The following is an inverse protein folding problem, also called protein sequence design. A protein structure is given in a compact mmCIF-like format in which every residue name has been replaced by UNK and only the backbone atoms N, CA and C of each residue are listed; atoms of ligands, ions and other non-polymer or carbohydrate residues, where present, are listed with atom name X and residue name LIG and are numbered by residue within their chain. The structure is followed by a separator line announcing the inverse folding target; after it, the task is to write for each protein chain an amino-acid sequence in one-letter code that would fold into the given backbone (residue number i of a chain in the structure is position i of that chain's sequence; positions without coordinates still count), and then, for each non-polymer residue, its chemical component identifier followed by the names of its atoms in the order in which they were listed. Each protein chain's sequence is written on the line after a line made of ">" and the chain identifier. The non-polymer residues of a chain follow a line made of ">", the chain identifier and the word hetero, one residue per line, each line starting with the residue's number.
data_IF_442131686828
#
_entry.id   IF_442131686828
#
_cell.length_a   1.000
_cell.length_b   1.000
_cell.length_c   1.000
_cell.angle_alpha   90.00
_cell.angle_beta   90.00
_cell.angle_gamma   90.00
#
_symmetry.space_group_name_H-M   'P 1'
#
loop_
_entity.id
_entity.type
_entity.pdbx_description
1 polymer ?
#
# COMPACT_ATOMS: atom_id res chain seq x y z
N UNK A 1 -9.32 -6.58 6.21
CA UNK A 1 -9.41 -7.37 5.04
C UNK A 1 -7.78 -6.91 4.39
N UNK A 2 -7.58 -7.93 3.13
CA UNK A 2 -6.40 -7.69 2.80
C UNK A 2 -6.50 -7.08 1.32
N UNK A 3 -5.63 -6.11 1.16
CA UNK A 3 -5.80 -5.48 -0.71
C UNK A 3 -4.57 -5.70 -1.27
N UNK A 4 -4.99 -5.47 -2.47
CA UNK A 4 -3.58 -5.82 -3.33
C UNK A 4 -3.86 -4.42 -4.29
N UNK A 5 -3.65 -3.54 -4.37
CA UNK A 5 -3.38 -2.19 -5.21
C UNK A 5 -2.36 -2.41 -6.80
N UNK A 6 -3.23 -2.17 -7.42
CA UNK A 6 -1.97 -1.81 -8.60
C UNK A 6 -2.14 -1.10 -9.08
N UNK A 7 -0.88 -0.03 -8.79
CA UNK A 7 -0.96 1.84 -9.73
C UNK A 7 -0.86 1.62 -11.09
N UNK A 8 -1.01 2.41 -11.77
CA UNK A 8 -0.73 2.48 -13.04
C UNK A 8 -0.92 3.62 -13.42
N UNK A 9 0.98 4.74 -14.50
CA UNK A 9 1.02 5.94 -14.74
C UNK A 9 0.81 5.96 -15.73
N UNK A 10 0.28 7.33 -16.57
CA UNK A 10 0.78 7.23 -17.66
C UNK A 10 1.08 8.85 -18.21
N UNK A 11 1.54 8.94 -19.24
CA UNK A 11 1.30 9.96 -19.60
C UNK A 11 0.69 10.05 -21.03
N UNK A 12 0.46 11.40 -21.43
CA UNK A 12 -0.08 11.96 -22.59
C UNK A 12 1.20 11.84 -23.91
N UNK A 13 0.39 11.28 -25.17
CA UNK A 13 1.70 10.90 -26.00
C UNK A 13 2.27 11.93 -26.75
N UNK A 14 1.23 13.32 -26.87
CA UNK A 14 2.11 14.29 -27.27
C UNK A 14 1.97 15.67 -25.99
N UNK A 15 2.87 16.30 -26.42
CA UNK A 15 2.83 17.55 -25.42
C UNK A 15 1.49 18.72 -25.79
N UNK A 16 1.00 18.33 -24.52
CA UNK A 16 -0.02 19.28 -25.40
C UNK A 16 -0.62 20.22 -24.38
N UNK A 17 -0.37 21.42 -24.60
CA UNK A 17 -0.16 22.62 -23.66
C UNK A 17 -0.96 23.30 -23.08
N UNK A 18 -2.73 22.28 -23.31
CA UNK A 18 -4.09 22.96 -22.61
C UNK A 18 -3.86 22.69 -21.00
N UNK A 19 -3.38 23.14 -20.52
CA UNK A 19 -3.80 23.08 -19.06
C UNK A 19 -4.85 23.41 -18.32
N UNK A 20 -5.82 23.77 -19.08
CA UNK A 20 -7.43 23.58 -18.72
C UNK A 20 -8.24 22.20 -18.38
N UNK A 21 -8.45 22.13 -17.13
CA UNK A 21 -9.42 20.79 -17.14
C UNK A 21 -10.42 20.49 -17.74
N UNK A 22 -11.15 21.36 -18.17
CA UNK A 22 -12.61 21.39 -19.10
C UNK A 22 -11.98 20.64 -20.48
N UNK A 23 -10.94 20.67 -21.38
CA UNK A 23 -10.47 20.18 -22.33
C UNK A 23 -9.61 19.31 -22.22
N UNK A 24 -8.98 18.82 -21.22
CA UNK A 24 -8.49 18.13 -20.47
C UNK A 24 -9.42 16.67 -20.41
N UNK A 25 -10.38 16.95 -19.82
CA UNK A 25 -11.45 16.13 -19.77
C UNK A 25 -12.28 15.80 -20.88
N UNK A 26 -12.74 16.79 -21.62
CA UNK A 26 -13.41 16.48 -23.10
C UNK A 26 -12.70 15.74 -23.83
N UNK A 27 -11.49 16.04 -24.13
CA UNK A 27 -10.69 15.20 -24.73
C UNK A 27 -10.22 13.65 -24.38
N UNK A 28 -10.17 13.32 -23.12
CA UNK A 28 -10.48 12.07 -22.66
C UNK A 28 -11.73 11.13 -22.95
N UNK A 29 -12.84 12.13 -22.42
CA UNK A 29 -13.93 11.20 -22.79
C UNK A 29 -14.48 11.20 -24.47
N UNK A 30 -13.67 11.98 -24.88
CA UNK A 30 -13.78 12.00 -26.54
C UNK A 30 -12.56 10.74 -27.15
N UNK A 31 -12.06 10.05 -26.39
CA UNK A 31 -10.47 8.75 -26.85
C UNK A 31 -9.94 9.76 -27.96
N UNK A 32 -9.62 11.27 -27.80
CA UNK A 32 -8.67 11.91 -28.97
C UNK A 32 -7.61 11.52 -28.56
N UNK A 33 -7.24 11.36 -27.43
CA UNK A 33 -5.49 11.02 -27.12
C UNK A 33 -4.83 9.73 -26.36
N UNK A 34 -4.20 9.26 -27.10
CA UNK A 34 -3.69 8.04 -26.80
C UNK A 34 -2.70 8.60 -25.40
N UNK A 35 -3.00 7.65 -24.62
CA UNK A 35 -2.27 7.35 -23.48
C UNK A 35 -1.13 6.41 -23.70
N UNK A 36 0.09 6.57 -22.99
CA UNK A 36 1.29 5.83 -22.93
C UNK A 36 1.71 5.43 -21.30
N UNK A 37 1.59 4.16 -21.11
CA UNK A 37 1.83 3.95 -20.27
C UNK A 37 3.59 4.07 -19.40
N UNK A 38 3.82 4.59 -18.91
CA UNK A 38 4.93 4.95 -17.73
C UNK A 38 5.82 4.17 -16.79
N UNK A 39 4.92 3.69 -16.53
CA UNK A 39 4.86 2.61 -15.39
C UNK A 39 3.63 2.10 -14.74
N UNK A 40 4.39 1.28 -13.80
CA UNK A 40 3.51 1.26 -12.54
C UNK A 40 4.26 0.00 -11.28
N UNK A 41 3.37 0.36 -10.11
CA UNK A 41 3.91 -0.27 -8.80
C UNK A 41 2.78 -1.23 -8.06
N UNK A 42 2.82 -1.64 -7.22
CA UNK A 42 1.79 -2.89 -6.68
C UNK A 42 2.28 -2.86 -5.00
N UNK A 43 1.09 -2.25 -4.63
CA UNK A 43 1.59 -2.58 -2.88
C UNK A 43 0.44 -3.40 -2.24
N UNK A 44 0.86 -4.09 -1.32
CA UNK A 44 -0.35 -4.98 -0.64
C UNK A 44 -0.41 -4.84 1.09
N UNK A 45 -1.46 -4.69 1.54
CA UNK A 45 -1.82 -4.37 2.55
C UNK A 45 -3.06 -4.87 3.01
N UNK A 46 -2.93 -4.81 4.33
CA UNK A 46 -4.04 -5.11 5.03
C UNK A 46 -4.90 -3.63 5.73
N UNK A 47 -6.15 -3.69 5.60
CA UNK A 47 -6.67 -2.68 5.76
C UNK A 47 -8.17 -3.16 6.94
N UNK A 48 -8.03 -2.41 7.85
CA UNK A 48 -9.28 -2.27 8.62
C UNK A 48 -10.61 -1.27 8.95
N UNK A 49 -11.70 -1.29 8.75
CA UNK A 49 -12.58 -0.24 8.73
C UNK A 49 -12.63 -0.02 10.53
N UNK A 50 -12.68 0.81 10.98
CA UNK A 50 -12.77 1.71 12.76
C UNK A 50 -13.69 2.54 12.43
N UNK A 51 -14.26 3.39 13.94
CA UNK A 51 -15.45 4.44 13.55
C UNK A 51 -14.50 5.51 12.80
N UNK A 52 -13.44 5.80 12.70
CA UNK A 52 -12.36 7.02 12.78
C UNK A 52 -12.20 6.92 11.32
N UNK A 53 -12.71 6.21 10.23
CA UNK A 53 -12.13 5.94 8.93
C UNK A 53 -11.78 4.48 8.80
N UNK A 54 -10.90 4.57 7.64
CA UNK A 54 -10.04 2.82 7.25
C UNK A 54 -8.79 3.57 7.89
N UNK A 55 -7.88 2.25 8.51
CA UNK A 55 -6.90 2.06 8.97
C UNK A 55 -5.58 1.32 8.02
N UNK A 56 -4.66 1.45 8.30
CA UNK A 56 -3.76 0.59 7.01
C UNK A 56 -2.71 0.15 7.89
N UNK A 57 -2.45 -0.69 7.40
CA UNK A 57 -1.08 -1.63 7.62
C UNK A 57 -0.01 -2.75 6.52
N UNK A 58 0.97 -2.92 6.30
CA UNK A 58 1.74 -3.78 5.74
C UNK A 58 1.28 -5.20 6.28
N UNK A 59 1.10 -6.27 5.44
CA UNK A 59 0.68 -7.17 5.39
C UNK A 59 1.42 -8.13 6.21
N UNK A 60 0.97 -9.02 7.83
CA UNK A 60 1.60 -9.34 8.70
C UNK A 60 2.24 -8.37 9.65
N UNK A 61 1.92 -6.91 9.99
CA UNK A 61 2.74 -6.26 10.62
C UNK A 61 1.74 -6.33 11.71
N UNK A 62 2.02 -6.92 13.35
CA UNK A 62 1.72 -6.66 14.76
C UNK A 62 0.72 -5.97 14.97
N UNK A 63 0.93 -4.75 14.43
CA UNK A 63 -0.31 -3.60 14.71
C UNK A 63 -0.56 -2.49 13.09
N UNK A 64 -1.22 -2.10 13.26
CA UNK A 64 -1.47 -0.82 12.26
C UNK A 64 -1.10 0.24 12.52
N UNK A 65 0.05 0.59 11.78
CA UNK A 65 0.76 1.87 11.42
C UNK A 65 0.80 2.47 9.70
N UNK A 66 0.70 3.53 9.70
CA UNK A 66 0.32 4.09 8.62
C UNK A 66 1.75 5.08 8.35
N UNK A 67 3.18 5.18 9.59
CA UNK A 67 4.15 5.75 9.42
C UNK A 67 4.97 5.63 8.12
N UNK A 68 5.51 4.45 7.89
CA UNK A 68 6.07 3.64 6.97
C UNK A 68 5.02 4.17 5.66
N UNK A 69 4.20 3.36 5.37
CA UNK A 69 2.95 3.66 4.26
C UNK A 69 3.29 5.29 3.90
N UNK A 70 2.97 5.72 4.68
CA UNK A 70 3.36 7.55 4.47
C UNK A 70 4.50 7.62 3.43
N UNK A 71 5.73 7.04 4.00
CA UNK A 71 7.37 7.25 2.95
C UNK A 71 7.44 6.38 1.72
N UNK A 72 6.55 5.18 2.02
CA UNK A 72 6.90 4.19 0.81
C UNK A 72 5.59 4.44 -0.40
N UNK A 73 4.07 4.69 0.36
CA UNK A 73 3.20 4.39 -0.50
C UNK A 73 3.11 5.97 -1.24
N UNK A 74 3.96 6.87 -1.00
CA UNK A 74 3.58 8.46 -1.15
C UNK A 74 3.66 8.98 -2.58
N UNK A 75 3.94 8.17 -3.63
CA UNK A 75 3.54 8.44 -5.10
C UNK A 75 2.01 8.31 -5.61
N UNK A 76 0.93 8.66 -4.64
CA UNK A 76 -0.55 8.68 -5.20
C UNK A 76 -1.54 8.05 -4.45
N UNK A 77 -3.10 8.27 -4.45
CA UNK A 77 -3.85 7.79 -3.98
C UNK A 77 -3.28 6.53 -3.59
N UNK A 78 -4.05 5.84 -1.91
CA UNK A 78 -4.18 4.36 -1.63
C UNK A 78 -5.01 3.87 -2.49
N UNK A 79 -6.46 4.97 -2.48
CA UNK A 79 -7.17 4.14 -3.33
C UNK A 79 -8.46 4.00 -3.14
N UNK A 80 -8.56 3.63 -1.91
CA UNK A 80 -9.64 3.35 -1.37
C UNK A 80 -10.28 4.43 -0.69
N UNK A 81 -11.61 4.56 -1.02
CA UNK A 81 -12.43 5.67 -0.22
C UNK A 81 -13.38 4.78 0.53
N UNK A 82 -14.03 5.68 1.96
CA UNK A 82 -15.31 5.02 2.11
C UNK A 82 -16.37 4.90 1.47
N UNK A 83 -16.31 3.59 0.75
CA UNK A 83 -17.29 3.50 -0.26
C UNK A 83 -18.68 3.21 0.34
N UNK A 84 -19.07 2.78 1.67
CA UNK A 84 -19.84 3.02 2.23
C UNK A 84 -20.60 4.21 2.56
N UNK A 85 -19.65 5.06 3.26
CA UNK A 85 -20.24 6.46 3.70
C UNK A 85 -20.39 7.36 2.58
N UNK A 86 -20.06 7.30 0.80
CA UNK A 86 -20.26 7.76 -0.78
C UNK A 86 -21.68 7.09 -0.87
N UNK A 87 -22.06 5.46 -0.36
CA UNK A 87 -23.03 4.73 -0.53
C UNK A 87 -24.26 5.57 0.00
N UNK A 88 -24.42 6.19 1.11
CA UNK A 88 -25.08 6.30 2.17
C UNK A 88 -25.10 7.99 1.77
N UNK A 89 -24.27 8.69 1.56
CA UNK A 89 -24.54 10.09 0.96
C UNK A 89 -25.42 10.34 0.15
N UNK A 90 -25.23 8.76 -1.20
CA UNK A 90 -25.74 9.34 -2.33
C UNK A 90 -27.27 8.84 -2.18
N UNK A 91 -27.70 7.77 -1.44
CA UNK A 91 -28.86 7.30 -0.82
C UNK A 91 -29.55 8.38 -0.05
N UNK A 92 -29.29 8.97 1.08
CA UNK A 92 -29.60 10.02 2.44
C UNK A 92 -29.57 11.43 1.47
N UNK A 93 -28.63 11.86 0.74
CA UNK A 93 -28.29 13.45 0.41
C UNK A 93 -28.90 13.40 -1.13
N UNK A 94 -28.48 12.56 -2.02
CA UNK A 94 -28.54 12.44 -3.56
C UNK A 94 -29.62 12.64 -4.38
N UNK A 95 -30.02 13.65 -5.26
CA UNK A 95 -31.03 13.56 -6.27
C UNK A 95 -30.96 12.57 -6.99
N UNK A 96 -31.87 11.38 -7.05
CA UNK A 96 -31.80 9.73 -8.01
C UNK A 96 -32.46 10.20 -8.84
N UNK A 97 -32.06 9.39 -9.88
CA UNK A 97 -33.14 9.12 -11.30
C UNK A 97 -33.00 8.21 -11.26
N UNK A 98 -33.85 7.29 -12.13
CA UNK A 98 -33.37 6.39 -12.72
C UNK A 98 -33.61 6.18 -14.13
N UNK A 99 -32.44 5.48 -14.37
CA UNK A 99 -31.83 5.36 -16.00
C UNK A 99 -32.83 4.60 -16.90
N UNK A 100 -32.35 3.57 -16.46
CA UNK A 100 -33.04 2.12 -17.53
C UNK A 100 -33.10 0.98 -16.48
N UNK A 101 -33.57 -0.18 -17.35
CA UNK A 101 -33.06 -1.43 -16.67
C UNK A 101 -32.37 -2.19 -17.78
N UNK A 102 -31.53 -2.90 -17.43
CA UNK A 102 -30.67 -3.76 -18.46
C UNK A 102 -30.75 -5.29 -17.66
N UNK A 103 -31.41 -6.15 -19.20
CA UNK A 103 -31.17 -7.21 -19.33
C UNK A 103 -29.22 -7.93 -19.24
N UNK A 104 -28.85 -8.49 -18.05
CA UNK A 104 -27.32 -8.92 -18.18
C UNK A 104 -27.75 -10.65 -17.84
N UNK A 105 -27.66 -11.60 -18.81
CA UNK A 105 -27.67 -12.99 -18.42
C UNK A 105 -29.23 -13.35 -18.73
N UNK A 106 -29.98 -12.62 -18.71
CA UNK A 106 -31.42 -13.23 -18.50
C UNK A 106 -32.10 -12.56 -17.17
N UNK A 107 -31.60 -12.18 -16.40
CA UNK A 107 -31.42 -10.85 -14.91
C UNK A 107 -31.23 -9.70 -15.28
N UNK A 108 -32.84 -8.79 -14.55
CA UNK A 108 -32.77 -7.71 -14.92
C UNK A 108 -31.69 -6.79 -13.72
N UNK A 109 -30.95 -5.49 -14.08
CA UNK A 109 -30.64 -4.95 -13.70
C UNK A 109 -31.16 -3.07 -13.69
N UNK A 110 -31.16 -2.56 -12.53
CA UNK A 110 -31.75 -1.23 -12.57
C UNK A 110 -30.59 -0.47 -12.10
N UNK A 111 -30.52 0.56 -13.69
CA UNK A 111 -29.43 1.51 -13.03
C UNK A 111 -30.20 2.95 -12.96
N UNK A 112 -29.37 3.71 -12.08
CA UNK A 112 -29.73 4.88 -11.49
C UNK A 112 -28.85 5.73 -11.34
N UNK A 113 -28.38 7.36 -11.24
CA UNK A 113 -27.68 8.22 -11.53
C UNK A 113 -28.68 8.90 -10.23
N UNK A 114 -26.97 9.89 -10.01
CA UNK A 114 -27.04 10.27 -8.59
C UNK A 114 -26.20 11.56 -8.74
N UNK A 115 -26.98 13.07 -8.34
CA UNK A 115 -25.56 14.41 -8.01
C UNK A 115 -26.10 14.38 -6.49
N UNK A 116 -24.74 14.59 -5.71
CA UNK A 116 -24.62 15.52 -4.97
C UNK A 116 -24.04 16.49 -4.99
N UNK A 117 -24.55 18.00 -4.79
CA UNK A 117 -24.40 19.01 -4.52
C UNK A 117 -23.51 19.56 -3.47
N UNK A 118 -22.59 20.64 -3.90
CA UNK A 118 -21.56 21.13 -2.84
C UNK A 118 -22.14 21.36 -1.38
N UNK A 119 -23.10 21.47 -1.50
CA UNK A 119 -23.77 21.89 0.00
C UNK A 119 -24.26 20.30 0.83
N UNK A 120 -24.66 19.26 0.25
CA UNK A 120 -25.02 18.06 1.10
C UNK A 120 -24.02 17.09 0.38
N UNK A 121 -22.83 17.24 -0.08
CA UNK A 121 -21.66 16.55 0.01
C UNK A 121 -20.82 16.38 1.58
N UNK A 122 -20.03 14.95 1.53
CA UNK A 122 -19.21 14.84 2.25
C UNK A 122 -17.42 14.50 2.21
N UNK A 123 -17.93 14.13 0.49
CA UNK A 123 -16.60 14.39 -0.21
C UNK A 123 -15.44 15.08 0.49
N UNK A 124 -14.45 15.12 0.63
CA UNK A 124 -13.54 16.15 1.12
C UNK A 124 -11.85 15.63 0.28
N UNK A 125 -11.62 16.52 -0.35
CA UNK A 125 -9.84 16.70 -1.19
C UNK A 125 -9.30 17.31 -0.54
N UNK A 126 -8.12 17.04 -0.34
CA UNK A 126 -6.83 17.74 0.17
C UNK A 126 -6.47 18.02 -0.65
N UNK A 127 -6.20 19.69 -0.28
CA UNK A 127 -5.41 20.85 -1.65
C UNK A 127 -4.06 21.37 -0.48
N UNK A 128 -3.00 21.90 -1.06
CA UNK A 128 -2.47 22.73 -0.35
C UNK A 128 -2.65 23.40 0.87
N UNK A 129 -3.78 24.29 0.80
CA UNK A 129 -4.56 25.15 1.98
C UNK A 129 -5.28 24.57 2.68
N UNK A 130 -5.34 23.00 2.77
CA UNK A 130 -5.97 22.32 3.69
C UNK A 130 -7.24 21.57 2.94
N UNK A 131 -8.57 20.57 3.72
CA UNK A 131 -9.48 20.17 3.17
C UNK A 131 -10.59 20.75 2.44
N UNK A 132 -10.98 20.13 1.53
CA UNK A 132 -12.13 21.21 0.40
C UNK A 132 -13.20 19.91 0.47
N UNK A 133 -14.21 20.61 0.38
CA UNK A 133 -15.26 19.71 0.07
C UNK A 133 -15.72 19.76 -1.44
N UNK A 134 -16.14 18.81 -1.97
CA UNK A 134 -16.01 18.84 -3.41
C UNK A 134 -17.50 17.72 -3.93
N UNK A 135 -18.58 18.46 -4.61
CA UNK A 135 -19.80 18.11 -5.28
C UNK A 135 -18.85 17.22 -6.22
N UNK A 136 -19.91 15.61 -6.43
CA UNK A 136 -19.92 14.58 -7.30
C UNK A 136 -20.81 14.43 -7.45
N UNK A 137 -20.79 13.19 -8.39
CA UNK A 137 -21.90 12.94 -9.22
C UNK A 137 -21.30 11.32 -9.45
N UNK A 138 -22.69 10.67 -9.67
CA UNK A 138 -21.86 9.14 -10.32
C UNK A 138 -23.31 8.35 -10.36
N UNK A 139 -23.40 6.98 -10.60
CA UNK A 139 -24.12 6.17 -11.21
C UNK A 139 -24.16 4.87 -10.39
N UNK A 140 -25.14 4.28 -9.91
CA UNK A 140 -25.04 2.94 -8.95
C UNK A 140 -26.37 1.69 -10.38
N UNK A 141 -25.78 0.71 -9.84
CA UNK A 141 -26.38 -0.48 -10.22
C UNK A 141 -26.73 -1.04 -9.17
N UNK A 142 -28.42 -1.68 -9.46
CA UNK A 142 -29.01 -2.83 -8.32
C UNK A 142 -29.40 -3.97 -8.92
N UNK A 143 -29.20 -4.92 -8.16
CA UNK A 143 -30.07 -6.07 -8.51
C UNK A 143 -31.31 -6.23 -7.64
N UNK A 144 -32.18 -6.11 -8.08
CA UNK A 144 -33.26 -5.87 -7.71
C UNK A 144 -33.84 -7.22 -7.56
N UNK A 145 -33.33 -8.59 -7.62
CA UNK A 145 -34.03 -10.30 -7.09
C UNK A 145 -33.09 -10.09 -5.51
N UNK A 146 -31.88 -9.78 -5.71
CA UNK A 146 -30.52 -9.52 -4.51
C UNK A 146 -31.29 -8.60 -3.30
N UNK A 147 -31.67 -7.12 -4.01
CA UNK A 147 -31.33 -6.05 -3.17
C UNK A 147 -29.87 -6.01 -2.93
N UNK A 148 -29.08 -6.24 -3.86
CA UNK A 148 -27.53 -5.69 -4.03
C UNK A 148 -27.30 -4.84 -4.88
N UNK A 149 -26.49 -3.89 -4.17
CA UNK A 149 -25.52 -2.79 -5.24
C UNK A 149 -24.70 -3.59 -5.86
N UNK A 150 -24.72 -3.51 -7.16
CA UNK A 150 -23.56 -4.43 -7.78
C UNK A 150 -22.51 -3.40 -8.45
N UNK A 151 -22.78 -2.53 -8.50
CA UNK A 151 -21.69 -1.70 -8.81
C UNK A 151 -21.69 0.50 -8.41
N UNK A 152 -20.96 0.71 -8.41
CA UNK A 152 -21.36 2.00 -7.76
C UNK A 152 -20.12 3.38 -8.33
N UNK A 153 -20.43 4.03 -8.93
CA UNK A 153 -19.60 4.99 -9.78
C UNK A 153 -19.63 6.11 -8.85
N UNK A 154 -18.76 6.85 -8.66
CA UNK A 154 -18.19 8.53 -7.87
C UNK A 154 -17.32 9.24 -8.81
N UNK A 155 -17.70 10.57 -9.35
CA UNK A 155 -17.27 11.31 -10.49
C UNK A 155 -17.11 12.69 -9.74
N UNK A 156 -15.87 12.84 -9.06
CA UNK A 156 -15.89 14.13 -8.53
C UNK A 156 -16.22 15.30 -9.92
N UNK A 157 -16.18 16.34 -9.67
CA UNK A 157 -16.79 18.10 -10.26
C UNK A 157 -15.15 17.57 -10.53
N UNK A 158 -15.05 19.34 -11.84
CA UNK A 158 -13.82 19.46 -11.77
C UNK A 158 -12.94 19.85 -10.07
N UNK A 159 -12.13 19.27 -9.80
CA UNK A 159 -11.29 19.92 -8.69
C UNK A 159 -10.54 21.53 -8.61
N UNK A 160 -10.79 21.60 -7.98
CA UNK A 160 -9.85 23.16 -7.30
C UNK A 160 -9.07 23.38 -8.32
N UNK A 161 -8.73 25.14 -8.88
CA UNK A 161 -7.07 25.05 -9.45
C UNK A 161 -5.84 25.12 -8.74
N UNK A 162 -6.03 24.90 -7.52
CA UNK A 162 -5.07 24.59 -6.87
C UNK A 162 -4.34 23.13 -6.52
N UNK A 163 -4.85 22.20 -7.12
CA UNK A 163 -4.56 20.77 -7.34
C UNK A 163 -4.26 20.66 -7.99
N UNK A 164 -3.20 19.61 -7.81
CA UNK A 164 -2.86 18.85 -9.06
C UNK A 164 -3.73 18.34 -10.08
N UNK A 165 -4.78 17.73 -10.05
CA UNK A 165 -6.36 17.05 -10.68
C UNK A 165 -7.05 18.06 -10.97
N UNK A 166 -7.28 17.34 -12.13
CA UNK A 166 -8.69 17.76 -12.62
C UNK A 166 -10.16 16.88 -12.16
N UNK A 167 -9.87 15.65 -11.93
CA UNK A 167 -11.06 14.75 -11.67
C UNK A 167 -10.78 13.54 -11.49
N UNK A 168 -11.20 13.04 -10.31
CA UNK A 168 -11.08 11.51 -9.79
C UNK A 168 -12.49 11.04 -10.13
N UNK A 169 -12.03 9.84 -10.68
CA UNK A 169 -13.51 8.57 -10.96
C UNK A 169 -13.33 7.57 -10.04
N UNK A 170 -14.00 7.27 -9.32
CA UNK A 170 -14.45 5.77 -8.94
C UNK A 170 -15.17 4.80 -9.34
N UNK A 171 -14.77 3.81 -9.71
CA UNK A 171 -15.76 3.00 -9.88
C UNK A 171 -15.22 1.00 -9.30
N UNK A 172 -16.62 1.01 -8.32
CA UNK A 172 -16.95 0.17 -7.39
C UNK A 172 -17.51 -0.84 -7.33
N UNK A 173 -16.83 -2.18 -7.63
CA UNK A 173 -17.78 -3.69 -7.83
C UNK A 173 -18.14 -4.16 -6.36
N UNK A 174 -19.20 -5.02 -6.14
CA UNK A 174 -19.31 -5.65 -4.93
C UNK A 174 -19.84 -6.58 -5.02
N UNK A 175 -19.75 -7.37 -4.20
CA UNK A 175 -19.77 -8.86 -4.45
C UNK A 175 -20.28 -9.35 -2.57
N UNK A 176 -21.23 -10.15 -2.46
CA UNK A 176 -21.15 -10.93 -1.23
C UNK A 176 -19.84 -11.81 -0.69
N UNK A 177 -19.62 -12.01 0.61
CA UNK A 177 -18.70 -13.00 1.02
C UNK A 177 -19.35 -13.08 2.14
N UNK A 178 -18.73 -14.46 2.56
CA UNK A 178 -19.30 -14.99 3.54
C UNK A 178 -18.37 -14.91 4.92
N UNK A 179 -18.67 -14.14 5.75
CA UNK A 179 -18.08 -13.89 7.55
C UNK A 179 -18.60 -14.39 8.38
N UNK A 180 -17.97 -15.65 8.97
CA UNK A 180 -19.01 -16.44 9.62
C UNK A 180 -20.25 -17.08 8.98
N UNK A 181 -21.41 -16.65 10.02
CA UNK A 181 -22.59 -17.00 9.24
C UNK A 181 -23.62 -15.58 8.33
N UNK A 182 -23.09 -15.02 8.25
CA UNK A 182 -23.37 -14.05 7.65
C UNK A 182 -22.54 -13.60 6.32
N UNK A 183 -23.74 -13.20 4.85
CA UNK A 183 -23.47 -13.03 3.69
C UNK A 183 -23.28 -11.14 3.96
N UNK A 184 -22.26 -10.88 3.69
CA UNK A 184 -21.85 -9.37 3.50
C UNK A 184 -21.59 -8.83 2.60
N UNK A 185 -21.98 -7.60 1.87
CA UNK A 185 -22.04 -7.33 0.58
C UNK A 185 -20.60 -6.15 0.95
N UNK A 186 -19.38 -6.73 0.37
CA UNK A 186 -18.70 -5.76 0.15
C UNK A 186 -18.00 -5.59 -1.19
N UNK A 187 -16.96 -4.30 -1.19
CA UNK A 187 -16.45 -4.15 -2.65
C UNK A 187 -15.52 -5.67 -2.68
N UNK A 188 -15.02 -6.11 -3.61
CA UNK A 188 -14.61 -6.77 -4.20
C UNK A 188 -13.13 -6.20 -5.10
N UNK A 189 -13.13 -5.35 -5.73
CA UNK A 189 -12.67 -4.19 -6.96
C UNK A 189 -13.45 -3.26 -6.66
N UNK A 190 -11.84 -2.13 -6.81
CA UNK A 190 -12.45 -0.36 -7.23
C UNK A 190 -11.36 -0.32 -7.74
N UNK A 191 -11.48 0.54 -8.58
CA UNK A 191 -10.95 0.80 -9.65
C UNK A 191 -10.90 3.11 -9.59
N UNK A 192 -9.92 3.37 -9.32
CA UNK A 192 -9.92 4.79 -8.96
C UNK A 192 -8.68 5.16 -10.35
N UNK A 193 -9.36 6.27 -11.07
CA UNK A 193 -8.79 7.22 -12.37
C UNK A 193 -8.96 8.70 -11.87
N UNK A 194 -7.90 9.10 -11.94
CA UNK A 194 -7.56 10.59 -11.57
C UNK A 194 -6.49 11.31 -12.97
N UNK A 195 -7.31 12.52 -13.30
CA UNK A 195 -6.75 13.22 -14.85
C UNK A 195 -6.38 14.12 -14.21
N UNK A 196 -4.89 14.60 -14.21
CA UNK A 196 -3.95 15.31 -14.04
C UNK A 196 -3.99 16.70 -14.96
N UNK A 197 -3.82 17.61 -14.12
CA UNK A 197 -3.66 19.47 -15.20
C UNK A 197 -2.53 19.28 -16.09
N UNK A 198 -1.60 18.08 -15.94
CA UNK A 198 -0.63 17.95 -16.95
C UNK A 198 -0.98 17.45 -17.83
N UNK A 199 -2.10 16.50 -18.20
CA UNK A 199 -2.69 15.82 -18.81
C UNK A 199 -1.92 14.48 -18.63
N UNK A 200 -1.41 13.95 -17.94
CA UNK A 200 -0.97 12.79 -17.05
C UNK A 200 -2.36 11.86 -16.56
N UNK A 201 -2.28 10.74 -16.39
CA UNK A 201 -3.29 9.94 -15.81
C UNK A 201 -2.79 8.93 -14.49
N UNK A 202 -3.68 8.52 -13.61
CA UNK A 202 -3.18 7.53 -13.14
C UNK A 202 -4.48 6.73 -12.89
N UNK A 203 -4.02 5.14 -12.60
CA UNK A 203 -5.38 4.29 -13.05
C UNK A 203 -4.70 3.15 -11.68
N UNK A 204 -5.38 3.43 -10.60
CA UNK A 204 -5.24 2.22 -9.37
C UNK A 204 -6.35 1.23 -9.56
N UNK A 205 -5.78 -0.06 -9.37
CA UNK A 205 -7.05 -1.08 -9.75
C UNK A 205 -6.71 -2.14 -8.17
N UNK A 206 -7.48 -1.74 -7.14
CA UNK A 206 -7.70 -2.34 -5.64
C UNK A 206 -8.60 -3.91 -5.52
N UNK A 207 -7.96 -4.77 -5.34
CA UNK A 207 -8.24 -5.99 -5.39
C UNK A 207 -8.61 -6.51 -3.39
N UNK A 208 -9.75 -6.46 -3.44
CA UNK A 208 -9.92 -7.01 -1.67
C UNK A 208 -9.79 -8.46 -1.61
N UNK A 209 -9.59 -8.79 -0.87
CA UNK A 209 -9.63 -10.61 -0.38
C UNK A 209 -9.34 -10.66 1.11
N UNK A 210 -9.50 -12.02 1.73
CA UNK A 210 -8.82 -12.46 3.07
C UNK A 210 -10.22 -11.28 3.89
N UNK A 211 -11.32 -11.13 3.56
CA UNK A 211 -11.73 -10.30 4.39
C UNK A 211 -12.33 -11.12 6.02
N UNK A 212 -12.08 -10.68 7.19
CA UNK A 212 -12.32 -11.53 8.55
C UNK A 212 -12.61 -10.16 9.44
N UNK A 213 -13.50 -10.56 10.20
CA UNK A 213 -14.02 -9.90 11.80
C UNK A 213 -12.97 -9.68 12.53
N UNK A 214 -12.34 -8.44 12.93
CA UNK A 214 -11.98 -8.50 14.24
C UNK A 214 -12.72 -8.15 15.51
N UNK A 215 -12.33 -9.10 16.28
CA UNK A 215 -13.09 -9.18 17.52
C UNK A 215 -12.02 -8.70 18.43
N UNK A 216 -11.85 -7.55 18.94
CA UNK A 216 -11.00 -6.87 20.22
C UNK A 216 -11.68 -7.48 20.88
N UNK A 217 -11.01 -8.32 21.98
CA UNK A 217 -11.32 -8.02 23.19
C UNK A 217 -10.85 -7.58 24.65
N UNK A 218 -11.37 -6.52 24.19
CA UNK A 218 -10.62 -5.46 25.42
C UNK A 218 -11.25 -5.43 26.80
N UNK A 219 -10.58 -6.58 27.74
CA UNK A 219 -10.94 -6.26 29.00
C UNK A 219 -10.62 -5.04 29.86
N UNK A 220 -11.95 -4.32 30.30
CA UNK A 220 -11.40 -3.54 31.22
C UNK A 220 -11.70 -3.91 32.57
N UNK A 221 -10.04 -3.77 32.93
CA UNK A 221 -9.96 -3.84 34.26
C UNK A 221 -10.26 -2.45 35.40
N UNK A 222 -11.69 -2.52 35.62
CA UNK A 222 -12.22 -1.70 37.18
C UNK A 222 -11.02 -2.01 37.96
N UNK A 223 -10.29 -2.00 37.98
CA UNK A 223 -9.16 -2.30 39.26
C UNK A 223 -8.53 -0.64 39.69
N UNK A 224 -8.80 -0.21 40.60
CA UNK A 224 -7.83 0.85 40.84
C UNK A 224 -6.41 0.45 41.11
N UNK A 225 -4.79 0.94 40.73
CA UNK A 225 -4.34 0.71 40.75
C UNK A 225 -4.00 0.47 42.66
N UNK A 226 -3.83 -1.00 42.87
CA UNK A 226 -2.65 -1.03 44.42
C UNK A 226 -1.50 -0.45 44.52
N UNK A 227 -1.79 0.32 45.32
CA UNK A 227 0.03 0.79 45.60
C UNK A 227 0.82 -0.69 45.56
N UNK A 228 2.19 -0.71 45.41
CA UNK A 228 2.94 -1.79 45.53
C UNK A 228 3.27 -1.92 46.46
N UNK A 229 2.92 -2.95 47.65
CA UNK A 229 3.46 -3.49 48.80
C UNK A 229 4.79 -3.74 48.49
N UNK A 230 5.86 -3.02 49.13
CA UNK A 230 7.33 -3.60 48.81
C UNK A 230 7.62 -4.94 49.18
N UNK A 231 7.87 -6.01 48.61
CA UNK A 231 8.28 -7.12 48.44
C UNK A 231 9.38 -7.61 47.71
N UNK A 232 10.75 -7.70 47.93
CA UNK A 232 11.72 -8.17 47.14
C UNK A 232 11.54 -9.60 46.91
N UNK A 233 11.54 -9.83 45.43
CA UNK A 233 11.87 -10.96 44.70
C UNK A 233 10.98 -11.36 43.74
N UNK A 234 11.21 -10.62 42.65
CA UNK A 234 11.36 -11.50 41.22
C UNK A 234 11.27 -9.82 40.16
N UNK A 235 12.75 -9.74 39.55
CA UNK A 235 13.34 -9.09 38.52
C UNK A 235 13.03 -9.59 37.15
N UNK A 236 11.71 -9.81 36.74
CA UNK A 236 11.94 -9.87 35.56
C UNK A 236 12.10 -8.42 34.71
N UNK A 237 13.17 -8.49 34.79
CA UNK A 237 14.09 -7.39 34.10
C UNK A 237 13.52 -7.46 32.63
N UNK A 238 13.19 -6.90 31.40
CA UNK A 238 12.62 -6.94 30.51
C UNK A 238 14.32 -6.65 30.16
N UNK A 239 14.63 -7.77 29.70
CA UNK A 239 16.06 -6.80 28.95
C UNK A 239 16.14 -6.15 27.83
N UNK A 240 16.84 -5.14 27.62
CA UNK A 240 16.62 -4.04 26.94
C UNK A 240 16.99 -4.77 25.42
N UNK A 241 16.11 -4.86 24.70
CA UNK A 241 15.89 -5.77 23.15
C UNK A 241 17.98 -5.34 22.80
N UNK A 242 18.59 -5.82 22.66
CA UNK A 242 19.88 -5.78 22.20
C UNK A 242 20.13 -5.20 20.91
N UNK A 243 20.13 -3.92 20.81
CA UNK A 243 20.23 -3.62 19.28
C UNK A 243 21.19 -3.74 18.49
N UNK A 244 21.65 -4.24 17.61
CA UNK A 244 22.95 -4.56 16.68
C UNK A 244 23.75 -3.15 16.76
N UNK A 245 25.17 -3.07 16.80
CA UNK A 245 25.76 -2.44 16.41
C UNK A 245 25.54 -1.42 15.19
N UNK A 246 25.93 -0.80 14.15
CA UNK A 246 25.84 -0.15 13.13
C UNK A 246 27.18 0.18 13.11
N UNK A 247 27.38 -0.66 11.45
CA UNK A 247 28.97 -0.96 11.35
C UNK A 247 29.42 -2.32 10.61
N UNK A 248 28.56 -3.80 10.86
CA UNK A 248 28.71 -4.76 11.28
C UNK A 248 28.26 -4.99 9.28
N UNK A 249 29.38 -5.71 8.64
CA UNK A 249 29.40 -6.20 7.65
C UNK A 249 28.91 -8.01 7.60
N UNK A 250 27.45 -7.94 7.11
CA UNK A 250 27.00 -9.47 6.56
C UNK A 250 26.80 -9.78 5.32
N UNK A 251 27.15 -11.02 4.67
CA UNK A 251 25.96 -11.42 3.78
C UNK A 251 24.86 -11.95 4.23
N UNK A 252 24.03 -11.80 3.40
CA UNK A 252 22.70 -12.10 3.30
C UNK A 252 21.78 -13.08 2.24
N UNK A 253 21.64 -13.88 2.05
CA UNK A 253 20.46 -14.35 0.90
C UNK A 253 18.84 -14.29 1.09
N UNK A 254 18.09 -13.76 0.42
CA UNK A 254 17.15 -13.81 0.58
C UNK A 254 16.51 -15.13 0.01
N UNK A 255 15.64 -15.62 0.24
CA UNK A 255 14.86 -16.59 -0.51
C UNK A 255 13.23 -16.79 -0.65
N UNK A 256 12.95 -15.64 -0.11
CA UNK A 256 11.37 -15.66 -0.80
C UNK A 256 11.71 -15.06 -2.06
N UNK A 257 10.85 -16.19 -3.32
CA UNK A 257 10.98 -15.49 -4.15
C UNK A 257 10.05 -14.42 -4.30
N UNK A 258 10.65 -13.76 -5.51
CA UNK A 258 10.40 -12.17 -5.95
C UNK A 258 9.50 -12.38 -7.55
N UNK A 259 8.49 -12.46 -7.78
CA UNK A 259 7.95 -12.31 -8.98
C UNK A 259 6.86 -11.45 -9.31
N UNK A 260 7.11 -10.73 -10.76
CA UNK A 260 6.85 -9.64 -11.16
C UNK A 260 5.27 -10.30 -11.45
N UNK A 261 4.58 -11.38 -11.64
CA UNK A 261 3.26 -11.33 -11.54
C UNK A 261 2.41 -11.44 -10.79
N UNK A 262 3.30 -11.83 -9.25
CA UNK A 262 2.54 -11.60 -8.00
C UNK A 262 2.89 -10.73 -6.63
N UNK A 263 4.42 -10.47 -7.06
CA UNK A 263 4.88 -9.37 -5.85
C UNK A 263 4.70 -8.34 -5.31
N UNK A 264 4.57 -8.16 -4.86
CA UNK A 264 4.06 -6.35 -4.40
C UNK A 264 4.78 -5.52 -3.00
N UNK A 265 4.77 -4.99 -2.97
CA UNK A 265 5.11 -4.19 -1.80
C UNK A 265 4.49 -4.22 -0.34
N UNK A 266 4.88 -4.16 0.66
CA UNK A 266 4.53 -5.03 1.53
C UNK A 266 4.31 -6.58 2.34
N UNK A 267 4.92 -7.32 1.10
CA UNK A 267 5.22 -8.69 0.65
C UNK A 267 5.89 -9.10 2.04
N UNK A 268 6.08 -10.08 2.80
CA UNK A 268 7.05 -10.67 3.71
C UNK A 268 8.01 -11.03 2.80
N UNK A 269 9.21 -10.98 3.68
CA UNK A 269 10.73 -11.81 2.82
C UNK A 269 11.36 -12.37 4.14
N UNK A 270 11.71 -13.74 3.41
CA UNK A 270 12.40 -14.51 4.54
C UNK A 270 13.91 -14.41 4.03
N UNK A 271 14.90 -14.85 4.68
CA UNK A 271 16.55 -14.90 4.28
C UNK A 271 17.19 -15.72 5.50
N UNK A 272 18.19 -15.53 5.53
CA UNK A 272 19.41 -16.14 5.80
C UNK A 272 20.49 -15.57 5.72
N UNK A 273 21.22 -15.66 6.57
CA UNK A 273 22.89 -15.01 6.74
C UNK A 273 23.74 -16.30 5.73
N UNK A 274 24.23 -15.79 5.14
CA UNK A 274 25.32 -16.66 4.65
C UNK A 274 26.60 -16.55 5.04
N UNK A 275 27.55 -16.29 5.79
CA UNK A 275 28.44 -15.78 6.47
C UNK A 275 27.75 -15.69 8.25
N UNK A 276 28.57 -16.05 9.32
CA UNK A 276 28.86 -15.27 10.52
C UNK A 276 28.86 -13.71 10.70
N UNK A 277 27.99 -13.07 11.46
CA UNK A 277 27.67 -11.82 12.03
C UNK A 277 28.91 -11.77 12.60
N UNK A 278 29.55 -10.81 12.49
CA UNK A 278 30.58 -10.66 14.07
C UNK A 278 30.90 -9.22 14.16
N UNK A 279 31.40 -9.19 15.54
CA UNK A 279 31.87 -7.63 15.79
C UNK A 279 33.38 -7.13 16.03
N UNK A 280 33.49 -6.09 16.26
CA UNK A 280 34.87 -5.69 16.08
C UNK A 280 35.89 -6.22 16.85
N UNK A 281 35.38 -7.06 17.95
CA UNK A 281 36.67 -8.16 18.28
C UNK A 281 36.42 -9.40 17.66
N UNK A 282 35.69 -9.82 16.84
CA UNK A 282 35.34 -10.89 15.75
C UNK A 282 34.57 -11.89 16.63
N UNK A 283 33.82 -11.84 17.62
CA UNK A 283 32.75 -12.62 18.29
C UNK A 283 31.59 -12.66 17.43
N UNK A 284 31.62 -13.75 17.43
CA UNK A 284 30.31 -14.20 16.62
C UNK A 284 29.11 -13.25 17.35
N UNK A 285 27.70 -13.05 16.44
CA UNK A 285 26.96 -11.98 17.13
C UNK A 285 25.78 -13.06 16.69
N UNK A 286 25.74 -13.52 15.18
CA UNK A 286 24.62 -14.31 14.45
C UNK A 286 25.43 -15.28 14.13
N UNK A 287 24.93 -16.31 14.00
CA UNK A 287 25.51 -17.66 13.16
C UNK A 287 25.19 -17.84 11.40
N UNK A 288 26.19 -18.45 10.69
CA UNK A 288 25.96 -18.96 9.48
C UNK A 288 24.89 -19.64 9.31
N UNK A 289 23.85 -19.29 9.01
CA UNK A 289 22.48 -20.15 8.75
C UNK A 289 21.52 -19.20 9.27
N UNK A 290 21.46 -17.93 10.38
CA UNK A 290 20.51 -17.60 11.40
C UNK A 290 19.47 -16.50 10.25
N UNK A 291 18.04 -17.27 10.17
CA UNK A 291 17.21 -16.87 9.94
C UNK A 291 17.55 -15.37 10.19
N UNK A 292 16.98 -14.65 8.73
CA UNK A 292 16.70 -12.92 8.44
C UNK A 292 15.00 -12.46 8.06
N UNK A 293 14.51 -12.15 8.58
CA UNK A 293 13.00 -11.54 8.55
C UNK A 293 13.21 -9.96 8.36
N UNK A 294 12.23 -9.84 7.31
CA UNK A 294 12.29 -8.54 6.21
C UNK A 294 10.93 -7.87 5.59
N UNK A 295 11.03 -7.00 4.62
CA UNK A 295 9.81 -6.63 3.71
C UNK A 295 10.41 -5.86 2.65
N UNK A 296 9.51 -6.92 1.26
CA UNK A 296 9.78 -5.71 -0.06
C UNK A 296 9.05 -4.21 0.39
N UNK A 297 10.02 -3.28 0.45
CA UNK A 297 9.10 -1.47 0.73
C UNK A 297 8.76 -1.29 -0.88
N UNK A 298 9.47 -1.47 -1.94
CA UNK A 298 9.34 -1.07 -3.43
C UNK A 298 8.93 -2.30 -4.41
N UNK A 299 8.07 -2.12 -4.91
CA UNK A 299 7.81 -2.39 -6.31
C UNK A 299 7.33 -2.14 -7.20
N UNK A 300 8.51 -1.94 -8.18
CA UNK A 300 8.35 -0.49 -9.18
C UNK A 300 8.56 -0.80 -10.68
N UNK A 301 7.82 -1.07 -11.68
CA UNK A 301 8.01 -1.19 -13.00
C UNK A 301 8.29 0.30 -13.98
N UNK A 302 9.80 0.31 -14.00
CA UNK A 302 9.53 1.36 -14.93
C UNK A 302 9.84 1.41 -16.62
N UNK A 303 8.84 1.18 -17.44
CA UNK A 303 8.63 0.85 -19.03
C UNK A 303 9.71 1.97 -19.81
N UNK A 304 9.61 3.12 -19.85
CA UNK A 304 10.65 3.66 -20.63
C UNK A 304 12.32 3.20 -19.97
N UNK A 305 12.47 3.37 -19.04
CA UNK A 305 13.99 2.64 -18.27
C UNK A 305 14.08 1.84 -18.51
N UNK A 306 13.20 0.85 -18.81
CA UNK A 306 13.10 -0.78 -18.80
C UNK A 306 14.04 -1.48 -17.83
N UNK A 307 13.04 -1.05 -16.36
CA UNK A 307 13.42 -2.05 -15.50
C UNK A 307 12.44 -2.16 -14.27
N UNK A 308 12.89 -2.79 -13.82
CA UNK A 308 11.96 -3.22 -12.36
C UNK A 308 12.87 -2.69 -10.90
N UNK A 309 12.60 -1.50 -10.11
CA UNK A 309 13.09 -0.95 -9.17
C UNK A 309 12.11 -1.68 -7.71
N UNK A 310 13.34 -2.39 -6.87
CA UNK A 310 12.89 -3.27 -5.98
C UNK A 310 13.26 -3.22 -4.21
N UNK A 311 13.04 -2.34 -3.71
CA UNK A 311 13.64 -2.41 -2.56
C UNK A 311 12.94 -3.08 -1.09
N UNK A 312 14.34 -3.47 -0.68
CA UNK A 312 14.05 -4.66 0.75
C UNK A 312 14.42 -3.85 1.74
N UNK A 313 13.94 -4.09 2.97
CA UNK A 313 14.23 -3.78 4.12
C UNK A 313 14.83 -5.17 4.96
N UNK A 314 15.34 -5.46 5.47
CA UNK A 314 15.89 -6.76 6.93
C UNK A 314 15.34 -5.70 7.84
N UNK A 315 14.01 -6.39 8.86
CA UNK A 315 13.58 -6.10 9.85
C UNK A 315 14.31 -6.96 11.31
N UNK A 316 15.28 -7.98 11.08
CA UNK A 316 15.52 -8.57 12.24
C UNK A 316 16.12 -9.93 12.04
N UNK A 317 17.06 -10.35 12.74
CA UNK A 317 18.10 -11.71 12.65
C UNK A 317 17.56 -12.85 13.91
N UNK A 318 17.13 -13.76 13.69
CA UNK A 318 16.94 -14.50 14.53
C UNK A 318 18.42 -15.67 14.99
N UNK A 319 18.25 -15.44 16.58
CA UNK A 319 19.84 -16.14 16.86
C UNK A 319 19.05 -16.72 18.55
N UNK A 320 19.46 -18.30 18.08
CA UNK A 320 18.84 -18.76 19.49
C UNK A 320 17.12 -18.95 19.99
N UNK A 321 16.38 -18.29 19.00
CA UNK A 321 15.07 -18.13 19.12
C UNK A 321 14.63 -17.00 19.26
N UNK A 322 15.29 -16.29 19.71
CA UNK A 322 15.23 -14.95 19.49
C UNK A 322 15.57 -13.92 18.69
N UNK A 323 14.49 -13.17 18.15
CA UNK A 323 14.61 -11.99 17.37
C UNK A 323 15.57 -10.83 17.41
N UNK A 324 16.27 -10.48 17.47
CA UNK A 324 17.01 -9.15 17.37
C UNK A 324 16.96 -8.24 16.68
N UNK A 325 16.24 -6.73 16.43
CA UNK A 325 16.10 -5.90 15.61
C UNK A 325 17.55 -5.93 14.50
N UNK A 326 16.77 -5.50 13.07
CA UNK A 326 18.25 -5.41 12.38
C UNK A 326 17.61 -3.89 11.69
N UNK A 327 18.56 -3.03 11.82
CA UNK A 327 18.66 -1.80 10.32
C UNK A 327 20.31 -2.10 9.11
N UNK A 328 19.46 -2.57 8.44
CA UNK A 328 21.05 -2.84 7.08
C UNK A 328 20.53 -2.14 6.03
N UNK A 329 21.91 -1.58 5.35
CA UNK A 329 22.17 -1.14 3.80
C UNK A 329 22.95 -2.09 2.90
N UNK A 330 22.60 -2.31 2.01
CA UNK A 330 23.75 -3.13 0.67
C UNK A 330 24.99 -2.32 0.61
N UNK A 331 25.87 -3.12 0.32
CA UNK A 331 27.10 -2.95 0.70
C UNK A 331 28.39 -3.64 -0.47
N UNK A 332 28.93 -3.11 -1.06
CA UNK A 332 28.99 -1.65 -1.73
C UNK A 332 27.92 -1.22 -2.77
N UNK A 333 27.53 -0.30 -2.76
CA UNK A 333 26.67 0.47 -3.65
C UNK A 333 27.22 0.56 -5.06
N UNK A 334 26.46 0.86 -6.32
CA UNK A 334 26.83 1.00 -7.61
C UNK A 334 27.53 -0.32 -7.54
N UNK A 335 27.55 -1.59 -7.60
CA UNK A 335 27.67 -3.05 -7.67
C UNK A 335 26.76 -3.96 -8.08
N UNK A 336 27.66 -4.85 -9.48
CA UNK A 336 26.27 -5.66 -9.77
C UNK A 336 26.32 -7.02 -8.86
N UNK A 337 24.98 -7.23 -8.54
CA UNK A 337 24.30 -8.32 -7.90
C UNK A 337 24.43 -9.65 -8.62
N UNK A 338 24.64 -10.71 -8.14
CA UNK A 338 24.91 -12.14 -9.09
C UNK A 338 23.49 -12.59 -8.61
N UNK A 339 22.16 -12.77 -9.35
CA UNK A 339 20.86 -13.10 -8.73
C UNK A 339 20.67 -14.70 -9.31
N UNK A 340 20.05 -15.56 -9.96
CA UNK A 340 19.22 -15.69 -10.59
C UNK A 340 20.55 -16.74 -12.02
N UNK A 341 21.17 -17.30 -11.85
CA UNK A 341 21.93 -17.39 -13.86
C UNK A 341 22.31 -16.59 -14.07
N UNK A 342 21.92 -15.79 -15.08
CA UNK A 342 22.27 -15.03 -15.97
C UNK A 342 21.52 -13.15 -15.25
N UNK A 343 21.52 -13.37 -14.79
CA UNK A 343 20.44 -12.51 -14.36
C UNK A 343 21.32 -11.54 -13.02
N UNK A 344 21.64 -10.12 -13.42
CA UNK A 344 22.28 -9.42 -12.71
C UNK A 344 21.62 -8.15 -12.05
N UNK A 345 21.46 -7.93 -11.31
CA UNK A 345 21.01 -6.37 -10.15
C UNK A 345 21.76 -5.74 -10.05
N UNK A 346 21.65 -4.44 -10.32
CA UNK A 346 22.60 -3.38 -9.98
C UNK A 346 21.99 -2.81 -8.18
N UNK A 347 23.18 -2.73 -7.58
CA UNK A 347 22.78 -1.98 -6.38
C UNK A 347 22.78 -0.55 -6.27
N UNK A 348 21.51 0.01 -6.05
CA UNK A 348 21.74 1.85 -6.43
C UNK A 348 21.79 2.33 -4.50
N UNK A 349 21.97 3.65 -4.48
CA UNK A 349 21.59 4.58 -3.04
C UNK A 349 19.74 3.70 -3.33
N UNK A 350 19.81 4.10 -1.89
CA UNK A 350 18.21 4.08 -1.61
C UNK A 350 17.81 5.81 -1.59
N UNK A 351 17.14 6.34 -1.61
CA UNK A 351 16.58 7.72 -1.70
C UNK A 351 16.47 8.48 -0.77
N UNK A 352 16.40 7.66 0.72
CA UNK A 352 16.33 7.71 1.94
C UNK A 352 16.92 6.81 2.61
N UNK A 353 18.49 7.31 2.93
CA UNK A 353 19.62 6.36 3.70
C UNK A 353 19.34 5.94 4.90
N UNK A 354 18.45 6.61 5.35
CA UNK A 354 17.76 6.36 7.02
C UNK A 354 16.35 5.34 6.71
N UNK A 355 15.62 4.88 5.62
CA UNK A 355 14.83 4.20 5.87
C UNK A 355 15.16 2.96 5.93
N UNK A 356 16.85 2.50 6.03
CA UNK A 356 17.21 0.99 6.16
C UNK A 356 16.73 0.59 4.70
N UNK A 357 16.06 0.88 3.63
CA UNK A 357 16.03 0.04 2.53
C UNK A 357 16.93 0.15 1.71
N UNK A 358 17.23 -1.15 1.24
CA UNK A 358 18.44 -1.33 0.28
C UNK A 358 17.40 -1.36 -0.92
N UNK A 359 18.01 -0.86 -2.28
CA UNK A 359 17.42 -0.96 -3.35
C UNK A 359 18.01 -1.56 -4.52
N UNK A 360 17.39 -1.99 -5.17
CA UNK A 360 17.89 -2.57 -6.37
C UNK A 360 17.41 -2.77 -7.65
N UNK A 361 18.32 -2.77 -9.03
CA UNK A 361 17.73 -2.54 -9.95
C UNK A 361 17.59 -3.52 -11.25
N UNK A 362 16.86 -4.41 -11.60
CA UNK A 362 16.91 -5.62 -12.58
C UNK A 362 16.33 -5.14 -14.06
N UNK A 363 17.16 -5.48 -14.90
CA UNK A 363 16.80 -4.72 -16.45
C UNK A 363 16.09 -6.17 -16.93
N UNK A 364 14.87 -6.18 -16.74
CA UNK A 364 13.81 -7.10 -17.69
C UNK A 364 12.40 -7.46 -18.10
N UNK A 365 12.07 -8.04 -18.55
CA UNK A 365 10.62 -7.59 -19.04
C UNK A 365 9.41 -8.36 -18.19
N UNK A 366 10.05 -9.31 -17.33
CA UNK A 366 8.82 -10.10 -16.51
C UNK A 366 10.58 -10.54 -15.80
N UNK A 367 10.14 -10.39 -14.27
CA UNK A 367 11.75 -10.75 -13.26
C UNK A 367 10.65 -11.72 -12.46
N UNK A 368 11.96 -12.87 -12.42
CA UNK A 368 11.37 -13.87 -11.58
C UNK A 368 12.99 -13.93 -11.01
N UNK A 369 13.01 -13.88 -9.76
CA UNK A 369 13.97 -13.96 -8.61
C UNK A 369 13.61 -15.35 -7.78
N UNK A 370 14.65 -16.28 -7.62
CA UNK A 370 14.31 -17.00 -6.72
C UNK A 370 14.69 -16.96 -5.45
N UNK A 371 16.26 -16.43 -5.39
CA UNK A 371 16.96 -15.60 -4.50
C UNK A 371 17.90 -15.12 -4.20
N UNK A 372 18.07 -14.06 -3.62
CA UNK A 372 19.08 -12.88 -4.20
C UNK A 372 20.02 -12.68 -2.97
N UNK A 373 21.47 -12.61 -3.27
CA UNK A 373 22.74 -13.24 -2.57
C UNK A 373 23.44 -11.19 -2.57
N UNK A 374 23.55 -10.84 -1.27
CA UNK A 374 24.10 -9.69 -1.24
C UNK A 374 24.98 -9.55 -0.09
N UNK A 375 25.83 -8.50 -0.41
CA UNK A 375 26.43 -8.00 1.28
C UNK A 375 25.88 -6.59 1.72
N UNK A 376 25.92 -6.96 3.33
CA UNK A 376 25.29 -5.79 3.70
C UNK A 376 25.76 -5.39 4.91
N UNK A 377 25.33 -4.28 5.45
CA UNK A 377 25.82 -3.11 6.84
C UNK A 377 24.72 -2.58 7.36
N UNK A 378 25.30 -2.91 8.78
CA UNK A 378 24.36 -1.98 9.52
C UNK A 378 24.10 -1.18 9.82
N UNK A 379 22.88 -0.08 10.28
CA UNK A 379 22.86 1.21 10.29
C UNK A 379 22.80 1.33 11.29
N UNK A 380 22.67 2.29 12.29
CA UNK A 380 21.70 3.23 13.31
C UNK A 380 20.82 3.28 13.23
N UNK A 381 19.85 2.52 13.74
CA UNK A 381 18.23 3.01 13.85
C UNK A 381 17.82 4.31 14.37
N UNK A 382 17.19 5.74 13.61
CA UNK A 382 17.08 6.43 14.51
C UNK A 382 15.86 5.44 15.56
N UNK A 383 16.43 6.61 16.72
CA UNK A 383 15.59 6.46 17.85
C UNK A 383 14.26 7.67 17.64
N UNK A 384 13.99 8.26 16.95
CA UNK A 384 12.48 8.76 16.84
C UNK A 384 11.61 8.16 15.99
N UNK A 385 11.77 6.98 15.62
CA UNK A 385 10.28 6.14 15.29
C UNK A 385 9.76 5.14 15.71
N UNK A 386 10.28 5.33 17.50
CA UNK A 386 10.11 4.62 18.71
C UNK A 386 9.46 5.82 20.07
N UNK A 387 9.22 7.40 19.58
CA UNK A 387 8.85 8.06 20.29
C UNK A 387 7.41 8.50 20.48
N UNK A 388 6.45 8.05 19.37
CA UNK A 388 5.08 8.21 19.48
C UNK A 388 4.00 7.68 19.75
N UNK A 389 4.68 6.28 20.75
CA UNK A 389 3.97 5.68 21.31
C UNK A 389 3.89 5.83 23.02
N UNK A 390 3.17 6.90 23.29
CA UNK A 390 2.51 7.16 24.62
C UNK A 390 1.28 7.73 24.71
#
# INVERSE_FOLDING_TARGET
>A
MRQTVTRKYFAAASHQHDNECGAIIAARESRKHELRLQGWDRLRLEIATVQAGDVFSWVGASRFDESDLKVFAGRGPLGSGDFGAFLDTALDRGIIRFKREELAEGRPFLEYSYDIPLERSSYRYQTDHGWRLISFQGEFILDPEANDIVRLTVSTSELPENTPACRAISEVEYGRTKIHDRAILIPWEVRLRTIYRNSSETLNSTIYTSCREYASNSRMLLQAPKEPDASPGSNTQLTPSKSLPAGLRFYARILTPIDSDSAAAGDPVEGILRSPMRDKQNHVIAPAGAPLHGRLLLFERQIEADYFKIGVRLESVEVGGTEIPLAALTYPVRTRTRVDGNLFGLIVPPDDPSSGVATFLFRNQHLRLKQLDSEWITVARDAAASNDAQ
#
